data_IF_026219226695
#
_entry.id   IF_026219226695
#
_cell.length_a   1.000
_cell.length_b   1.000
_cell.length_c   1.000
_cell.angle_alpha   90.00
_cell.angle_beta   90.00
_cell.angle_gamma   90.00
#
_symmetry.space_group_name_H-M   'P 1'
#
loop_
_entity.id
_entity.type
_entity.pdbx_description
1 polymer ?
#
# COMPACT_ATOMS: atom_id res chain seq x y z
N UNK A 1 -19.08 -46.75 -14.32
CA UNK A 1 -18.82 -45.48 -14.72
C UNK A 1 -18.68 -44.97 -13.61
N UNK A 2 -16.77 -45.02 -13.92
CA UNK A 2 -16.12 -44.35 -12.25
C UNK A 2 -16.21 -42.61 -12.52
N UNK A 3 -16.77 -42.16 -12.02
CA UNK A 3 -16.69 -40.47 -11.54
C UNK A 3 -15.66 -39.98 -10.95
N UNK A 4 -14.81 -39.63 -12.02
CA UNK A 4 -12.89 -38.74 -11.03
C UNK A 4 -13.49 -37.70 -10.52
N UNK A 5 -12.58 -37.35 -9.20
CA UNK A 5 -13.26 -35.58 -8.33
C UNK A 5 -12.05 -34.83 -8.95
N UNK A 6 -12.62 -33.97 -10.03
CA UNK A 6 -12.50 -32.66 -10.43
C UNK A 6 -11.24 -32.39 -9.51
N UNK A 7 -9.82 -31.90 -10.14
CA UNK A 7 -8.56 -31.31 -9.53
C UNK A 7 -9.23 -29.44 -9.27
N UNK A 8 -9.43 -29.69 -7.54
CA UNK A 8 -9.30 -28.42 -7.35
C UNK A 8 -8.19 -27.29 -8.01
N UNK A 9 -8.31 -25.96 -8.94
CA UNK A 9 -7.79 -25.90 -9.55
C UNK A 9 -6.90 -24.36 -8.23
N UNK A 10 -5.97 -25.16 -7.64
CA UNK A 10 -5.30 -23.62 -6.75
C UNK A 10 -4.95 -22.70 -7.39
N UNK A 11 -5.78 -21.62 -6.96
CA UNK A 11 -5.38 -20.68 -7.88
C UNK A 11 -4.08 -19.56 -7.69
N UNK A 12 -2.74 -19.62 -7.88
CA UNK A 12 -1.82 -19.62 -7.79
C UNK A 12 -1.69 -17.74 -7.62
N UNK A 13 -1.78 -17.49 -6.52
CA UNK A 13 -1.87 -15.83 -6.87
C UNK A 13 -0.90 -15.32 -7.06
N UNK A 14 -0.40 -14.35 -8.29
CA UNK A 14 0.86 -13.69 -8.80
C UNK A 14 0.98 -12.99 -7.54
N UNK A 15 0.73 -12.44 -6.38
CA UNK A 15 1.66 -11.49 -5.47
C UNK A 15 1.99 -12.64 -4.21
N UNK A 16 1.98 -14.21 -4.76
CA UNK A 16 2.64 -14.72 -3.34
C UNK A 16 4.25 -15.12 -3.48
N UNK A 17 4.76 -13.77 -3.81
CA UNK A 17 6.20 -13.85 -3.21
C UNK A 17 6.50 -13.28 -1.71
N UNK A 18 5.95 -13.62 -0.13
CA UNK A 18 6.66 -13.13 0.78
C UNK A 18 7.93 -13.11 0.89
N UNK A 19 8.31 -11.36 1.09
CA UNK A 19 9.60 -10.57 0.95
C UNK A 19 11.07 -11.39 1.67
N UNK A 20 12.29 -11.61 1.28
CA UNK A 20 13.23 -12.61 1.71
C UNK A 20 13.23 -11.85 3.45
N UNK A 21 13.59 -12.53 4.06
CA UNK A 21 14.14 -12.14 5.56
C UNK A 21 15.14 -11.29 5.05
N UNK A 22 14.53 -9.85 5.34
CA UNK A 22 15.47 -8.49 5.36
C UNK A 22 16.32 -8.33 6.32
N UNK A 23 17.87 -8.37 6.65
CA UNK A 23 18.83 -8.24 7.72
C UNK A 23 19.12 -6.95 7.41
N UNK A 24 18.58 -5.64 8.39
CA UNK A 24 18.71 -4.25 8.33
C UNK A 24 20.88 -4.19 8.74
N UNK A 25 21.36 -3.50 7.24
CA UNK A 25 22.16 -2.68 7.21
C UNK A 25 22.48 -1.54 8.23
N UNK A 26 23.49 -1.59 9.36
CA UNK A 26 23.59 -0.37 9.97
C UNK A 26 24.03 1.06 9.29
N UNK A 27 24.25 0.82 7.86
CA UNK A 27 24.55 2.26 7.20
C UNK A 27 23.00 2.43 7.08
N UNK A 28 22.21 1.97 7.73
CA UNK A 28 20.80 2.23 6.75
C UNK A 28 20.25 4.48 7.47
N UNK A 29 19.74 4.99 6.37
CA UNK A 29 19.34 5.93 7.14
C UNK A 29 18.04 5.64 8.32
N UNK A 30 18.48 6.45 9.47
CA UNK A 30 17.50 6.19 10.29
C UNK A 30 16.97 7.86 11.00
N UNK A 31 15.91 7.69 11.92
CA UNK A 31 15.67 8.83 12.45
C UNK A 31 14.95 7.89 13.77
N UNK A 32 15.70 8.55 15.03
CA UNK A 32 15.28 8.28 16.48
C UNK A 32 13.58 7.89 16.50
N UNK A 33 13.33 7.18 17.36
CA UNK A 33 11.69 7.60 17.85
C UNK A 33 11.86 8.52 19.62
N UNK A 34 11.26 9.15 19.58
CA UNK A 34 11.35 10.54 20.45
C UNK A 34 9.89 10.83 21.10
N UNK A 35 8.90 9.45 21.14
CA UNK A 35 7.83 9.06 21.62
C UNK A 35 6.44 9.91 20.87
N UNK A 36 6.83 10.20 19.63
CA UNK A 36 5.74 10.71 18.50
C UNK A 36 4.80 9.73 18.57
N UNK A 37 3.82 10.50 18.50
CA UNK A 37 2.49 10.00 18.70
C UNK A 37 1.63 9.56 17.71
N UNK A 38 1.84 10.57 16.75
CA UNK A 38 1.18 10.83 15.03
C UNK A 38 2.38 11.27 14.33
N UNK A 39 2.27 10.76 13.04
CA UNK A 39 3.13 11.19 12.03
C UNK A 39 2.67 11.14 10.54
N UNK A 40 3.33 11.76 10.32
CA UNK A 40 2.79 11.99 8.19
C UNK A 40 4.33 11.49 7.91
N UNK A 41 4.00 10.19 6.96
CA UNK A 41 5.26 9.69 5.85
C UNK A 41 4.85 10.63 4.59
N UNK A 42 5.56 11.76 3.86
CA UNK A 42 5.02 12.11 2.87
C UNK A 42 6.79 11.97 1.98
N UNK A 43 6.14 10.92 0.80
CA UNK A 43 6.68 10.67 -0.06
C UNK A 43 6.74 11.92 -1.87
N UNK A 44 7.18 12.85 -2.30
CA UNK A 44 6.90 13.55 -2.80
C UNK A 44 7.07 12.96 -4.57
N UNK A 45 8.03 12.14 -4.96
CA UNK A 45 7.51 11.66 -5.68
C UNK A 45 7.01 10.08 -5.68
N UNK A 46 6.93 9.44 -7.24
CA UNK A 46 6.00 8.31 -6.95
C UNK A 46 7.37 7.25 -6.20
N UNK A 47 7.20 5.82 -6.26
CA UNK A 47 7.42 4.99 -5.55
C UNK A 47 7.64 3.70 -6.32
N UNK A 48 8.25 3.04 -6.59
CA UNK A 48 8.73 1.99 -7.30
C UNK A 48 9.47 0.83 -7.12
N UNK A 49 9.30 -0.37 -6.72
CA UNK A 49 9.91 -1.41 -6.36
C UNK A 49 10.17 -1.35 -4.69
N UNK A 50 9.17 -1.08 -4.19
CA UNK A 50 9.28 -0.95 -2.52
C UNK A 50 8.21 -1.91 -1.85
N UNK A 51 9.06 -1.70 -0.66
CA UNK A 51 8.35 -2.01 0.81
C UNK A 51 8.20 -1.03 2.06
N UNK A 52 6.68 -0.68 2.44
CA UNK A 52 6.73 -0.01 3.53
C UNK A 52 5.88 -0.80 4.79
N UNK A 53 6.87 -0.75 5.50
CA UNK A 53 6.21 -1.64 6.79
C UNK A 53 6.38 -1.16 8.10
N UNK A 54 5.18 -1.45 8.80
CA UNK A 54 5.46 -1.51 10.19
C UNK A 54 5.69 -2.66 10.87
N UNK A 55 6.62 -2.71 11.81
CA UNK A 55 7.38 -3.03 12.40
C UNK A 55 7.39 -3.52 13.70
N UNK A 56 6.25 -4.82 14.61
CA UNK A 56 6.44 -4.54 15.76
C UNK A 56 8.10 -4.44 16.41
N UNK A 57 9.07 -4.94 15.69
CA UNK A 57 10.09 -4.45 16.35
C UNK A 57 10.65 -4.12 16.22
N UNK A 58 10.68 -2.67 15.71
CA UNK A 58 11.32 -1.54 15.17
C UNK A 58 11.17 -0.58 16.52
N UNK A 59 12.45 -0.41 16.60
CA UNK A 59 13.23 1.01 17.61
C UNK A 59 13.27 2.13 17.04
N UNK A 60 13.55 2.56 15.93
CA UNK A 60 13.67 3.68 15.38
C UNK A 60 12.40 4.19 15.01
N UNK A 61 11.99 5.61 14.87
CA UNK A 61 10.65 6.39 14.38
C UNK A 61 10.92 5.90 12.91
N UNK A 62 11.67 5.71 12.12
CA UNK A 62 11.82 5.39 10.78
C UNK A 62 13.77 5.03 10.32
N UNK A 63 12.94 3.65 9.83
CA UNK A 63 14.39 3.26 9.24
C UNK A 63 14.30 3.30 7.42
N UNK A 64 15.52 3.08 6.71
CA UNK A 64 15.22 2.98 5.18
C UNK A 64 16.79 1.92 4.79
N UNK A 65 16.34 0.97 4.37
CA UNK A 65 17.49 0.43 2.95
C UNK A 65 17.39 0.52 1.97
N UNK A 66 17.93 0.98 1.09
CA UNK A 66 18.14 1.34 -0.35
C UNK A 66 18.83 0.04 -0.30
N UNK A 67 18.93 -0.58 -1.53
CA UNK A 67 20.17 -1.76 -2.24
C UNK A 67 21.09 -0.95 -2.90
N UNK A 68 21.40 -0.83 -4.05
CA UNK A 68 22.53 -0.22 -4.58
C UNK A 68 21.94 0.97 -5.36
N UNK A 69 20.85 1.66 -4.65
CA UNK A 69 20.07 2.66 -5.42
C UNK A 69 20.72 3.96 -4.36
N UNK A 70 19.80 5.09 -5.01
CA UNK A 70 20.45 6.72 -4.08
C UNK A 70 19.47 6.79 -2.79
N UNK A 71 20.29 6.80 -1.70
CA UNK A 71 19.38 7.24 -0.61
C UNK A 71 18.60 8.31 -0.77
N UNK A 72 17.93 8.30 -0.37
CA UNK A 72 16.60 9.64 -0.14
C UNK A 72 17.44 10.54 1.20
N UNK A 73 17.12 12.14 0.72
CA UNK A 73 17.22 12.84 1.72
C UNK A 73 15.92 12.61 2.46
N UNK A 74 16.25 12.42 4.27
CA UNK A 74 14.92 12.47 5.73
C UNK A 74 14.82 13.43 5.99
N UNK A 75 13.80 14.56 5.75
CA UNK A 75 13.30 15.78 6.13
C UNK A 75 12.48 15.57 7.59
N UNK A 76 12.74 16.00 8.73
CA UNK A 76 11.64 15.94 10.27
C UNK A 76 11.25 17.34 10.65
N UNK A 77 10.48 17.80 10.03
CA UNK A 77 9.32 19.23 10.74
C UNK A 77 8.24 18.99 10.98
N UNK A 78 7.82 19.60 12.04
CA UNK A 78 5.91 19.62 12.16
C UNK A 78 5.37 18.18 12.13
N UNK A 79 5.79 17.01 12.95
CA UNK A 79 5.11 15.91 12.58
C UNK A 79 5.43 15.10 11.60
N UNK A 80 5.62 15.86 10.06
CA UNK A 80 6.45 15.08 9.02
C UNK A 80 7.36 14.19 8.79
N UNK A 81 7.39 13.41 8.35
CA UNK A 81 8.55 12.62 7.91
C UNK A 81 8.21 12.71 6.07
N UNK A 82 9.36 13.48 5.63
CA UNK A 82 9.40 13.86 4.23
C UNK A 82 10.81 13.10 3.82
N UNK A 83 10.58 12.03 2.54
CA UNK A 83 11.77 11.30 1.89
C UNK A 83 11.72 11.72 0.35
N UNK A 84 12.77 12.11 0.48
CA UNK A 84 13.10 12.81 -0.93
C UNK A 84 14.50 12.61 -1.59
N UNK A 85 13.90 11.54 -3.14
CA UNK A 85 15.38 11.49 -3.83
C UNK A 85 15.93 12.63 -4.70
N UNK A 86 16.86 12.25 -4.94
CA UNK A 86 17.74 13.87 -5.98
C UNK A 86 17.75 12.77 -6.90
N UNK A 87 16.53 12.99 -8.08
CA UNK A 87 16.57 12.89 -8.91
C UNK A 87 17.72 13.67 -9.83
N UNK A 88 19.03 13.27 -10.69
CA UNK A 88 19.51 14.08 -11.37
C UNK A 88 18.67 14.02 -13.18
N UNK A 89 18.84 15.29 -13.15
CA UNK A 89 17.80 15.98 -14.46
C UNK A 89 18.20 14.49 -15.26
N UNK A 90 17.50 13.89 -16.30
CA UNK A 90 18.12 12.97 -16.84
C UNK A 90 17.36 11.24 -16.80
N UNK A 91 17.20 11.16 -15.94
CA UNK A 91 17.27 9.86 -15.49
C UNK A 91 15.93 9.37 -15.49
N UNK A 92 14.69 9.96 -15.42
CA UNK A 92 13.13 9.69 -15.85
C UNK A 92 13.33 8.51 -16.97
N UNK A 93 13.85 8.43 -18.24
CA UNK A 93 13.15 7.73 -18.76
C UNK A 93 14.38 6.10 -18.59
N UNK A 94 15.41 6.66 -17.97
CA UNK A 94 15.96 5.31 -17.28
C UNK A 94 15.36 4.44 -16.08
N UNK A 95 14.47 4.96 -15.25
CA UNK A 95 13.93 4.19 -14.05
C UNK A 95 12.31 4.00 -14.56
N UNK A 96 12.10 3.99 -16.16
CA UNK A 96 11.02 3.26 -16.55
C UNK A 96 11.14 2.05 -17.38
N UNK A 97 12.40 1.90 -17.39
CA UNK A 97 13.26 0.84 -18.27
C UNK A 97 14.40 0.06 -17.72
N UNK A 98 14.62 0.61 -16.64
CA UNK A 98 16.26 -0.57 -15.62
C UNK A 98 15.32 -1.22 -14.63
N UNK A 99 15.60 -2.42 -15.19
CA UNK A 99 15.17 -3.18 -13.96
C UNK A 99 16.48 -3.38 -12.57
N UNK A 100 16.65 -2.46 -11.95
CA UNK A 100 17.69 -2.60 -11.46
C UNK A 100 18.25 -1.41 -10.34
N UNK A 101 17.26 -0.23 -10.14
CA UNK A 101 17.42 0.68 -8.78
C UNK A 101 17.06 -0.23 -8.09
N UNK A 102 17.78 -0.89 -6.81
CA UNK A 102 17.59 -1.81 -5.58
C UNK A 102 16.24 -1.34 -4.97
N UNK A 103 15.94 -2.58 -4.32
CA UNK A 103 14.62 -2.45 -3.70
C UNK A 103 14.70 -1.50 -2.14
N UNK A 104 13.42 -0.53 -2.18
CA UNK A 104 13.87 0.50 -0.95
C UNK A 104 12.63 0.13 -0.32
N UNK A 105 13.33 -0.71 1.27
CA UNK A 105 12.78 -1.16 2.27
C UNK A 105 12.40 0.66 3.25
N UNK A 106 11.41 0.63 3.89
CA UNK A 106 10.81 1.66 4.65
C UNK A 106 10.47 1.14 6.10
N UNK A 107 10.90 1.26 6.98
CA UNK A 107 10.36 0.11 8.17
C UNK A 107 9.63 1.59 9.27
N UNK A 108 8.68 1.55 9.68
CA UNK A 108 8.30 2.50 10.51
C UNK A 108 7.54 1.62 11.78
N UNK A 109 7.74 2.57 12.63
CA UNK A 109 7.25 2.51 14.28
C UNK A 109 5.90 2.00 14.25
N UNK A 110 5.83 0.98 15.56
CA UNK A 110 4.86 0.56 15.64
C UNK A 110 3.68 1.42 16.67
N UNK A 111 3.88 2.22 17.68
CA UNK A 111 3.64 3.24 18.87
C UNK A 111 2.86 4.57 17.75
N UNK A 112 3.14 4.74 16.87
CA UNK A 112 2.96 5.93 15.94
C UNK A 112 1.50 5.57 15.39
N UNK A 113 0.48 6.51 15.14
CA UNK A 113 -0.29 6.67 14.26
C UNK A 113 -0.27 6.77 13.14
N UNK A 114 0.00 6.40 12.08
CA UNK A 114 0.96 6.99 10.60
C UNK A 114 -0.69 7.63 9.51
N UNK A 115 -0.31 8.63 8.92
CA UNK A 115 -0.58 8.69 7.43
C UNK A 115 0.38 9.21 6.35
N UNK A 116 -0.12 8.35 5.34
CA UNK A 116 0.75 7.90 4.46
C UNK A 116 0.22 8.42 3.29
N UNK A 117 1.69 9.64 2.86
CA UNK A 117 1.47 10.49 1.99
C UNK A 117 2.06 9.99 0.47
N UNK A 118 1.90 9.84 -0.51
CA UNK A 118 2.68 9.71 -1.64
C UNK A 118 2.07 10.68 -2.76
N UNK A 119 2.83 11.92 -3.29
CA UNK A 119 2.44 13.13 -4.21
C UNK A 119 2.36 12.20 -5.69
N UNK A 120 3.04 10.86 -6.08
CA UNK A 120 3.19 10.54 -7.29
C UNK A 120 2.53 8.95 -7.28
N UNK A 121 2.66 8.40 -8.50
CA UNK A 121 1.87 7.40 -8.49
C UNK A 121 3.13 5.93 -8.15
N UNK A 122 2.31 4.85 -7.48
CA UNK A 122 2.97 3.53 -7.07
C UNK A 122 3.28 2.38 -8.07
N UNK A 123 4.32 1.45 -8.33
CA UNK A 123 4.27 0.76 -8.93
C UNK A 123 5.25 -0.43 -8.58
N UNK A 124 4.84 -2.05 -8.25
CA UNK A 124 5.50 -2.63 -7.34
C UNK A 124 5.79 -2.15 -6.12
N UNK A 125 4.72 -1.81 -5.16
CA UNK A 125 5.00 -1.31 -3.74
C UNK A 125 4.01 -2.18 -3.13
N UNK A 126 4.53 -2.99 -1.98
CA UNK A 126 3.88 -3.84 -0.59
C UNK A 126 3.73 -2.55 0.38
N UNK A 127 2.67 -2.39 1.32
CA UNK A 127 2.60 -1.50 2.14
C UNK A 127 1.96 -2.01 3.30
N UNK A 128 2.91 -3.04 3.99
CA UNK A 128 2.16 -3.56 5.27
C UNK A 128 2.04 -3.02 6.39
N UNK A 129 1.45 -2.20 6.53
CA UNK A 129 0.77 -1.68 7.49
C UNK A 129 0.00 -2.85 8.92
N UNK A 130 0.08 -4.05 8.82
CA UNK A 130 -0.99 -4.48 9.74
C UNK A 130 -0.96 -4.37 10.71
N UNK A 131 0.83 -4.36 11.40
CA UNK A 131 1.27 -4.11 12.65
C UNK A 131 1.02 -2.93 13.44
N UNK A 132 0.38 -1.61 12.72
CA UNK A 132 0.55 -0.79 13.45
C UNK A 132 -1.01 0.14 13.77
N UNK A 133 -1.24 1.55 13.21
CA UNK A 133 -2.09 2.41 13.25
C UNK A 133 -1.94 3.82 12.40
N UNK A 134 -3.06 3.52 11.26
CA UNK A 134 -3.56 4.44 10.27
C UNK A 134 -4.59 5.05 10.12
N UNK A 135 -4.07 6.46 10.11
CA UNK A 135 -5.47 7.23 10.42
C UNK A 135 -5.34 7.53 8.71
N UNK A 136 -4.75 7.68 7.24
CA UNK A 136 -5.13 8.04 6.25
C UNK A 136 -4.36 7.18 5.41
N UNK A 137 -4.46 7.00 3.75
CA UNK A 137 -3.33 6.95 3.18
C UNK A 137 -4.15 7.79 2.09
N UNK A 138 -3.47 8.46 1.25
CA UNK A 138 -3.50 8.95 0.11
C UNK A 138 -2.12 8.71 -1.06
N UNK A 139 -2.15 8.86 -1.86
CA UNK A 139 -2.00 8.21 -3.52
C UNK A 139 -2.18 9.17 -4.60
N UNK A 140 -1.44 10.30 -4.73
CA UNK A 140 -1.97 11.72 -5.52
C UNK A 140 -1.98 11.46 -7.08
N UNK A 141 -0.94 9.64 -7.17
CA UNK A 141 -0.78 9.72 -8.73
C UNK A 141 -1.68 8.00 -8.75
N UNK A 142 -1.72 7.42 -9.99
CA UNK A 142 -1.93 6.06 -10.09
C UNK A 142 -1.14 5.22 -9.46
N UNK A 143 -1.90 3.73 -9.36
CA UNK A 143 -1.21 2.74 -8.73
C UNK A 143 -1.08 1.66 -9.75
N UNK A 144 -0.35 0.84 -9.47
CA UNK A 144 -0.10 -0.40 -10.46
C UNK A 144 0.89 -1.53 -9.96
N UNK A 145 0.16 -2.71 -9.62
CA UNK A 145 0.68 -4.13 -8.78
C UNK A 145 1.08 -3.53 -7.65
N UNK A 146 -0.21 -2.68 -6.67
CA UNK A 146 0.07 -2.43 -5.02
C UNK A 146 -0.43 -3.65 -4.49
N UNK A 147 0.29 -4.04 -3.26
CA UNK A 147 -0.53 -4.94 -2.24
C UNK A 147 -0.90 -3.78 -1.00
N UNK A 148 -1.88 -3.63 0.07
CA UNK A 148 -1.79 -3.03 1.01
C UNK A 148 -2.22 -3.82 2.03
N UNK A 149 -1.69 -4.07 2.89
CA UNK A 149 -2.07 -4.84 4.30
C UNK A 149 -2.07 -4.10 5.30
N UNK A 150 -3.79 -3.84 5.61
CA UNK A 150 -4.06 -2.56 6.66
C UNK A 150 -4.85 -3.56 7.89
N UNK A 151 -4.01 -2.99 8.94
CA UNK A 151 -4.59 -2.87 10.42
C UNK A 151 -5.93 -3.28 10.94
N UNK A 152 -6.70 -3.51 11.90
CA UNK A 152 -7.75 -2.72 12.59
C UNK A 152 -8.06 -1.54 12.91
N UNK A 153 -9.07 -0.66 11.84
CA UNK A 153 -8.79 0.82 11.87
C UNK A 153 -9.57 1.07 13.37
N UNK A 154 -9.14 2.13 13.96
CA UNK A 154 -9.90 3.00 14.94
C UNK A 154 -11.11 3.95 14.94
N UNK A 155 -10.98 4.37 13.57
CA UNK A 155 -12.05 5.26 13.22
C UNK A 155 -12.12 4.67 11.82
N UNK A 156 -13.06 5.74 11.21
CA UNK A 156 -13.02 5.57 9.33
C UNK A 156 -11.85 5.91 8.98
N UNK A 157 -11.28 5.32 8.12
CA UNK A 157 -9.81 5.59 7.59
C UNK A 157 -10.08 5.86 6.30
N UNK A 158 -9.93 7.09 5.74
CA UNK A 158 -9.81 6.76 3.88
C UNK A 158 -8.60 6.44 3.54
N UNK A 159 -8.51 5.63 2.36
CA UNK A 159 -7.99 5.58 1.40
C UNK A 159 -8.17 6.39 0.31
N UNK A 160 -7.54 7.16 -0.44
CA UNK A 160 -7.67 7.69 -1.65
C UNK A 160 -6.56 7.93 -2.68
N UNK A 161 -7.10 7.51 -4.06
CA UNK A 161 -6.29 6.78 -5.15
C UNK A 161 -6.77 8.24 -6.48
N UNK A 162 -5.68 9.35 -6.47
CA UNK A 162 -6.48 10.49 -6.99
C UNK A 162 -6.33 10.17 -8.53
N UNK A 163 -5.60 8.70 -9.04
CA UNK A 163 -5.07 8.47 -10.78
C UNK A 163 -6.38 7.41 -10.92
N UNK A 164 -5.76 6.56 -11.66
CA UNK A 164 -6.07 4.73 -12.05
C UNK A 164 -5.38 3.84 -11.00
N UNK A 165 -6.03 2.90 -10.82
CA UNK A 165 -5.79 1.75 -9.93
C UNK A 165 -5.49 0.38 -11.04
N UNK A 166 -4.41 -0.10 -11.05
CA UNK A 166 -4.23 -2.12 -11.79
C UNK A 166 -3.32 -2.61 -11.38
N UNK A 167 -4.06 -4.07 -10.49
CA UNK A 167 -3.43 -4.94 -9.93
C UNK A 167 -3.40 -4.43 -8.17
N UNK A 168 -4.37 -3.77 -8.39
CA UNK A 168 -4.57 -3.44 -6.56
C UNK A 168 -5.25 -4.89 -5.75
N UNK A 169 -4.20 -5.02 -4.40
CA UNK A 169 -5.05 -6.19 -3.47
C UNK A 169 -4.71 -5.40 -2.43
N UNK A 170 -5.74 -5.24 -1.61
CA UNK A 170 -6.01 -4.53 -0.04
C UNK A 170 -6.42 -6.26 0.45
N UNK A 171 -5.60 -6.65 1.80
CA UNK A 171 -6.07 -7.26 3.01
C UNK A 171 -6.18 -6.55 4.12
N UNK A 172 -7.41 -7.10 4.53
CA UNK A 172 -7.87 -6.43 5.98
C UNK A 172 -8.10 -7.78 6.91
N UNK A 173 -8.19 -7.06 8.39
CA UNK A 173 -9.13 -8.00 9.19
C UNK A 173 -10.41 -8.62 8.54
N UNK A 174 -10.75 -9.62 9.26
CA UNK A 174 -11.96 -10.13 8.52
C UNK A 174 -13.36 -9.58 9.10
N UNK A 175 -13.20 -8.64 10.51
CA UNK A 175 -14.24 -8.16 11.04
C UNK A 175 -14.36 -6.53 10.90
N UNK A 176 -13.52 -6.33 10.00
CA UNK A 176 -13.14 -5.20 8.92
C UNK A 176 -14.01 -4.44 7.67
N UNK A 177 -15.09 -4.01 7.84
CA UNK A 177 -15.77 -3.39 6.36
C UNK A 177 -14.72 -2.75 5.66
N UNK A 178 -14.77 -2.37 4.02
CA UNK A 178 -14.36 -1.66 3.60
C UNK A 178 -15.30 -0.88 2.23
N UNK A 179 -15.50 0.28 2.15
CA UNK A 179 -16.44 1.14 1.59
C UNK A 179 -15.39 1.14 0.34
N UNK A 180 -16.24 1.35 -1.10
CA UNK A 180 -15.47 1.21 -2.27
C UNK A 180 -16.12 2.31 -3.20
N UNK A 181 -15.80 3.35 -3.47
CA UNK A 181 -15.99 4.51 -4.62
C UNK A 181 -14.91 4.39 -5.73
N UNK A 182 -15.57 4.21 -7.25
CA UNK A 182 -14.81 4.26 -7.93
C UNK A 182 -15.48 5.68 -8.76
N UNK A 183 -14.88 6.32 -9.82
CA UNK A 183 -15.42 7.07 -10.45
C UNK A 183 -15.33 6.71 -12.07
N UNK A 184 -14.05 6.03 -12.70
CA UNK A 184 -13.89 5.84 -14.09
C UNK A 184 -14.33 4.18 -14.22
N UNK A 185 -15.33 3.57 -13.77
CA UNK A 185 -15.33 2.01 -14.09
C UNK A 185 -14.24 1.46 -13.54
N UNK A 186 -15.15 -0.12 -13.23
CA UNK A 186 -14.07 -1.24 -12.87
C UNK A 186 -14.14 -2.15 -13.75
N UNK A 187 -12.98 -2.66 -13.78
CA UNK A 187 -12.68 -4.36 -14.55
C UNK A 187 -12.19 -5.20 -13.57
N UNK A 188 -12.98 -6.38 -13.50
CA UNK A 188 -12.50 -7.60 -12.67
C UNK A 188 -12.27 -6.63 -11.07
N UNK A 189 -13.39 -7.01 -10.97
CA UNK A 189 -13.88 -6.87 -9.01
C UNK A 189 -13.93 -8.17 -8.50
N UNK A 190 -12.62 -8.30 -7.41
CA UNK A 190 -13.34 -9.15 -6.57
C UNK A 190 -13.51 -8.47 -4.87
N UNK A 191 -14.67 -9.03 -4.07
CA UNK A 191 -14.78 -8.24 -3.07
C UNK A 191 -15.12 -9.60 -2.33
N UNK A 192 -13.84 -10.08 -1.29
CA UNK A 192 -14.55 -11.37 -0.52
C UNK A 192 -14.39 -12.30 -1.59
N UNK A 193 -15.71 -12.86 -1.24
CA UNK A 193 -16.10 -13.78 -2.22
C UNK A 193 -16.96 -13.54 -3.47
N UNK A 194 -17.02 -12.56 -3.73
CA UNK A 194 -17.78 -11.99 -4.62
C UNK A 194 -17.13 -11.62 -5.79
N UNK A 195 -16.97 -12.09 -7.05
CA UNK A 195 -16.43 -11.04 -7.67
C UNK A 195 -17.54 -10.73 -9.02
N UNK A 196 -16.85 -9.71 -9.81
CA UNK A 196 -17.85 -8.98 -10.70
C UNK A 196 -16.73 -8.66 -12.31
N UNK A 197 -16.96 -9.02 -13.16
CA UNK A 197 -16.36 -8.82 -14.38
C UNK A 197 -15.98 -7.65 -15.01
N UNK A 198 -16.93 -6.51 -14.93
CA UNK A 198 -17.26 -5.57 -15.66
C UNK A 198 -17.95 -4.29 -14.97
N UNK A 199 -17.98 -3.71 -14.51
CA UNK A 199 -18.97 -2.18 -14.05
C UNK A 199 -18.41 -0.79 -14.89
N UNK A 200 -19.40 -0.32 -15.94
CA UNK A 200 -19.13 0.93 -16.34
C UNK A 200 -19.36 2.18 -15.43
N UNK A 201 -18.64 3.14 -15.96
CA UNK A 201 -19.26 4.40 -14.89
C UNK A 201 -19.03 4.26 -13.53
N UNK A 202 -19.34 5.40 -12.91
CA UNK A 202 -19.18 5.43 -11.56
C UNK A 202 -19.73 4.16 -10.59
N UNK A 203 -18.90 3.56 -9.43
CA UNK A 203 -19.40 2.56 -8.86
C UNK A 203 -19.34 2.93 -7.87
N UNK A 204 -20.27 2.64 -6.72
CA UNK A 204 -20.62 2.61 -5.17
C UNK A 204 -20.58 1.12 -4.82
N UNK A 205 -20.14 0.41 -3.67
CA UNK A 205 -19.92 -0.64 -3.54
C UNK A 205 -19.51 -0.97 -1.91
N UNK A 206 -19.45 -2.09 -1.14
CA UNK A 206 -18.97 -2.45 -0.16
C UNK A 206 -18.87 -4.05 0.01
N UNK A 207 -17.79 -4.26 1.03
CA UNK A 207 -17.62 -5.76 1.45
C UNK A 207 -18.98 -6.50 2.38
N UNK A 208 -19.77 -5.24 2.40
CA UNK A 208 -20.90 -5.79 3.05
C UNK A 208 -21.18 -5.61 4.68
N UNK A 209 -19.87 -5.61 5.25
CA UNK A 209 -19.67 -5.26 6.91
C UNK A 209 -19.60 -4.12 7.36
N UNK A 210 -19.64 -3.24 6.06
CA UNK A 210 -19.54 -1.51 6.53
C UNK A 210 -20.93 -1.34 7.22
N UNK A 211 -20.78 -0.70 8.29
CA UNK A 211 -21.66 -0.38 9.27
C UNK A 211 -21.96 1.18 9.65
N UNK A 212 -22.57 1.54 9.49
CA UNK A 212 -22.77 3.28 10.01
C UNK A 212 -22.17 3.04 11.24
N UNK A 213 -21.07 4.25 11.64
CA UNK A 213 -20.94 4.40 13.28
C UNK A 213 -19.89 3.44 13.89
N UNK A 214 -19.39 2.89 13.09
CA UNK A 214 -18.21 1.64 13.17
C UNK A 214 -17.04 1.73 12.18
N UNK A 215 -15.92 1.78 12.95
CA UNK A 215 -14.82 1.57 12.57
C UNK A 215 -14.71 1.26 11.00
N UNK A 216 -13.89 1.61 10.04
CA UNK A 216 -13.88 0.69 8.68
C UNK A 216 -12.92 1.45 8.08
N UNK A 217 -12.79 1.11 6.56
CA UNK A 217 -11.85 1.85 5.28
C UNK A 217 -12.87 2.02 4.84
N UNK A 218 -12.41 3.68 3.83
CA UNK A 218 -13.31 4.37 2.89
C UNK A 218 -11.94 4.12 1.49
N UNK A 219 -12.22 3.31 0.73
CA UNK A 219 -11.06 3.32 -0.52
C UNK A 219 -12.17 3.92 -1.38
N UNK A 220 -11.35 5.26 -2.00
CA UNK A 220 -11.82 5.56 -3.23
C UNK A 220 -10.64 6.10 -4.69
N UNK A 221 -10.89 5.75 -5.33
CA UNK A 221 -10.44 6.03 -6.96
C UNK A 221 -10.90 6.92 -7.94
N UNK A 222 -10.36 7.61 -7.78
CA UNK A 222 -10.84 8.98 -8.67
C UNK A 222 -10.52 8.61 -10.45
N UNK A 223 -10.03 7.93 -10.87
CA UNK A 223 -9.79 7.31 -11.93
C UNK A 223 -10.56 5.87 -12.27
N UNK A 224 -10.52 5.00 -13.27
CA UNK A 224 -10.71 3.53 -13.56
C UNK A 224 -10.06 2.40 -12.78
N UNK A 225 -10.64 1.52 -12.77
CA UNK A 225 -10.09 0.54 -11.51
C UNK A 225 -9.48 -0.84 -12.43
N UNK A 226 -8.77 -1.75 -12.60
CA UNK A 226 -8.74 -2.97 -13.30
C UNK A 226 -7.89 -3.84 -12.39
N UNK A 227 -8.47 -5.35 -12.05
CA UNK A 227 -7.65 -6.04 -11.30
C UNK A 227 -7.72 -5.65 -9.88
N UNK A 228 -8.51 -5.10 -9.22
CA UNK A 228 -8.63 -4.99 -7.70
C UNK A 228 -9.42 -5.82 -7.16
N UNK A 229 -8.82 -6.33 -5.86
CA UNK A 229 -9.33 -7.25 -5.26
C UNK A 229 -8.97 -6.66 -3.77
N UNK A 230 -10.27 -7.04 -3.01
CA UNK A 230 -10.36 -6.76 -1.32
C UNK A 230 -10.75 -7.75 -0.88
N UNK A 231 -9.85 -8.45 0.02
CA UNK A 231 -10.25 -9.91 0.87
C UNK A 231 -9.61 -9.38 2.52
N UNK A 232 -10.37 -11.12 3.18
CA UNK A 232 -9.80 -11.01 4.61
C UNK A 232 -8.65 -11.93 4.61
N UNK A 233 -7.80 -11.31 5.76
CA UNK A 233 -6.91 -12.30 5.90
C UNK A 233 -7.27 -12.77 7.18
#
# INVERSE_FOLDING_TARGET
MMINPTSDPTTDHPYRTAPPPRTFDPDSSRVPYDGQTRMRLTIPSGLAHACVVIDPAARDLLAIECGDGPRPRIRLAGGELALTWRHLFGDWLRDVFTPGLGDVAIVLHPAVEWTVAFRGGLSRVELDLSAGTVARIDIAGGCSHVLLDLPPPAAVVPIRISGGASHLGIRRPAETGVGLGVAGGIAMLRLDDRSLDAIGGAAQLDTGDVTRGVPHYELTIAGGASDLSIERR
#
